data_IF_591216045622
#
_entry.id   IF_591216045622
#
_cell.length_a   1.000
_cell.length_b   1.000
_cell.length_c   1.000
_cell.angle_alpha   90.00
_cell.angle_beta   90.00
_cell.angle_gamma   90.00
#
_symmetry.space_group_name_H-M   'P 1'
#
loop_
_entity.id
_entity.type
_entity.pdbx_description
1 polymer ?
#
# COMPACT_ATOMS: atom_id res chain seq x y z
N UNK A 1 -7.96 26.13 33.29
CA UNK A 1 -7.83 25.13 34.04
C UNK A 1 -8.91 23.76 33.37
N UNK A 2 -8.77 22.46 32.71
CA UNK A 2 -9.93 21.72 32.11
C UNK A 2 -10.56 21.57 33.10
N UNK A 3 -11.71 21.65 32.46
CA UNK A 3 -13.14 20.58 33.14
C UNK A 3 -13.11 18.97 33.48
N UNK A 4 -12.16 18.64 32.74
CA UNK A 4 -12.25 17.12 33.07
C UNK A 4 -11.78 16.52 34.31
N UNK A 5 -11.02 17.50 35.13
CA UNK A 5 -10.80 17.56 36.49
C UNK A 5 -12.12 17.56 37.39
N UNK A 6 -13.38 18.01 36.82
CA UNK A 6 -14.39 17.96 37.54
C UNK A 6 -14.87 16.52 37.30
N UNK A 7 -14.78 15.94 36.12
CA UNK A 7 -15.36 15.05 35.78
C UNK A 7 -14.51 13.78 36.79
N UNK A 8 -13.43 13.85 37.13
CA UNK A 8 -12.87 13.31 38.38
C UNK A 8 -13.74 12.79 39.27
N UNK A 9 -14.73 13.34 39.88
CA UNK A 9 -15.51 13.52 40.80
C UNK A 9 -16.21 11.94 41.11
N UNK A 10 -16.68 11.23 39.92
CA UNK A 10 -17.35 10.00 40.29
C UNK A 10 -16.30 9.38 41.36
N UNK A 11 -15.43 9.12 41.69
CA UNK A 11 -14.55 8.51 42.77
C UNK A 11 -14.90 9.27 44.28
N UNK A 12 -15.77 10.11 44.10
CA UNK A 12 -15.56 10.74 45.60
C UNK A 12 -16.73 9.42 46.46
N UNK A 13 -15.64 8.94 47.43
CA UNK A 13 -16.22 8.04 48.62
C UNK A 13 -16.39 8.77 49.63
N UNK A 14 -17.87 8.53 50.37
CA UNK A 14 -17.97 9.76 51.41
C UNK A 14 -17.93 8.54 52.89
N UNK A 15 -17.24 9.45 53.80
CA UNK A 15 -17.05 8.42 55.04
C UNK A 15 -17.98 7.94 55.46
N UNK A 16 -18.01 6.76 56.03
CA UNK A 16 -19.19 5.77 56.49
C UNK A 16 -18.99 6.47 58.09
N UNK A 17 -20.09 6.73 58.70
CA UNK A 17 -20.07 6.68 59.84
C UNK A 17 -21.32 6.81 60.99
N UNK A 18 -21.57 5.86 62.04
CA UNK A 18 -22.40 5.47 62.58
C UNK A 18 -23.69 6.80 62.86
N UNK A 19 -24.91 6.11 62.56
CA UNK A 19 -26.24 7.07 62.46
C UNK A 19 -26.32 8.48 61.29
N UNK A 20 -24.81 7.60 60.41
CA UNK A 20 -24.96 8.66 59.09
C UNK A 20 -26.57 8.22 57.75
N UNK A 21 -26.69 8.87 57.14
CA UNK A 21 -27.29 9.25 55.78
C UNK A 21 -27.10 7.52 55.28
N UNK A 22 -28.27 7.24 54.39
CA UNK A 22 -28.60 5.43 54.03
C UNK A 22 -27.10 5.96 52.81
N UNK A 23 -26.82 5.00 52.54
CA UNK A 23 -25.12 5.10 51.11
C UNK A 23 -26.08 5.10 50.10
N UNK A 24 -27.27 3.94 50.23
CA UNK A 24 -28.37 4.02 48.52
C UNK A 24 -29.45 4.71 48.38
N UNK A 25 -29.28 5.75 49.34
CA UNK A 25 -29.99 7.20 48.98
C UNK A 25 -29.25 7.92 48.72
N UNK A 26 -28.06 7.99 49.18
CA UNK A 26 -27.37 9.05 48.80
C UNK A 26 -26.64 8.86 47.57
N UNK A 27 -26.37 7.97 47.20
CA UNK A 27 -26.37 7.92 45.71
C UNK A 27 -26.85 7.12 44.80
N UNK A 28 -28.47 7.85 45.06
CA UNK A 28 -29.69 7.74 43.96
C UNK A 28 -29.86 9.38 43.70
N UNK A 29 -29.61 10.00 45.26
CA UNK A 29 -29.70 11.23 44.79
C UNK A 29 -28.62 12.33 44.08
N UNK A 30 -27.22 11.81 44.05
CA UNK A 30 -26.25 12.56 43.55
C UNK A 30 -26.58 11.75 42.11
N UNK A 31 -27.03 10.34 42.09
CA UNK A 31 -26.78 10.02 40.31
C UNK A 31 -28.30 11.17 39.73
N UNK A 32 -29.08 11.52 40.18
CA UNK A 32 -30.25 12.50 39.92
C UNK A 32 -29.62 13.57 40.08
N UNK A 33 -28.51 14.22 40.58
CA UNK A 33 -28.20 15.91 40.76
C UNK A 33 -27.07 15.95 38.82
N UNK A 34 -26.40 14.32 39.04
CA UNK A 34 -25.31 14.70 38.44
C UNK A 34 -26.09 14.46 36.76
N UNK A 35 -27.13 13.74 36.77
CA UNK A 35 -27.93 13.98 35.72
C UNK A 35 -28.45 15.13 35.42
N UNK A 36 -29.06 16.03 36.32
CA UNK A 36 -30.11 17.42 36.37
C UNK A 36 -28.56 18.32 36.24
N UNK A 37 -27.47 17.67 36.26
CA UNK A 37 -26.26 19.05 36.01
C UNK A 37 -25.61 18.92 34.41
N UNK A 38 -25.61 17.66 34.23
CA UNK A 38 -25.50 17.07 32.96
C UNK A 38 -26.53 18.00 31.66
N UNK A 39 -27.63 17.81 32.18
CA UNK A 39 -28.86 18.76 31.59
C UNK A 39 -28.56 20.10 31.17
N UNK A 40 -28.09 20.41 32.61
CA UNK A 40 -27.79 22.19 32.89
C UNK A 40 -26.73 22.63 31.77
N UNK A 41 -25.79 21.40 31.76
CA UNK A 41 -24.25 22.41 31.09
C UNK A 41 -24.64 22.14 29.86
N UNK A 42 -25.29 20.82 29.40
CA UNK A 42 -25.85 20.81 27.38
C UNK A 42 -26.70 22.41 26.99
N UNK A 43 -27.80 22.05 27.89
CA UNK A 43 -28.48 23.39 28.03
C UNK A 43 -27.72 24.89 28.30
N UNK A 44 -26.69 25.36 28.82
CA UNK A 44 -25.26 26.26 28.82
C UNK A 44 -24.54 26.37 27.54
N UNK A 45 -24.02 25.12 26.83
CA UNK A 45 -23.49 24.90 25.68
C UNK A 45 -24.30 25.46 24.49
N UNK A 46 -25.35 24.65 24.70
CA UNK A 46 -26.52 25.38 23.56
C UNK A 46 -26.54 26.83 23.59
N UNK A 47 -26.44 27.39 24.89
CA UNK A 47 -26.38 28.67 24.67
C UNK A 47 -25.35 29.44 24.75
N UNK A 48 -24.01 29.01 24.80
CA UNK A 48 -23.20 29.74 24.46
C UNK A 48 -23.33 29.64 23.01
N UNK A 49 -23.09 28.59 22.26
CA UNK A 49 -23.44 28.42 21.14
C UNK A 49 -24.38 29.77 20.46
N UNK A 50 -25.77 29.59 20.49
CA UNK A 50 -26.00 30.61 20.50
C UNK A 50 -26.10 31.83 20.59
N UNK A 51 -25.37 32.53 21.39
CA UNK A 51 -24.57 33.81 21.73
C UNK A 51 -23.21 34.11 20.80
N UNK A 52 -22.90 32.89 20.58
CA UNK A 52 -21.76 32.80 19.35
C UNK A 52 -22.08 33.26 17.84
N UNK A 53 -23.42 32.53 17.77
CA UNK A 53 -23.36 32.37 16.32
C UNK A 53 -24.35 34.03 15.74
N UNK A 54 -25.13 34.62 17.23
CA UNK A 54 -26.30 35.90 17.43
C UNK A 54 -24.29 36.77 17.41
N UNK A 55 -23.23 36.59 17.79
CA UNK A 55 -22.39 37.84 17.64
C UNK A 55 -21.86 37.97 16.35
N UNK A 56 -21.34 36.33 15.75
CA UNK A 56 -21.27 36.44 14.49
C UNK A 56 -22.18 37.65 13.17
N UNK A 57 -23.12 37.13 13.62
CA UNK A 57 -24.61 37.67 12.65
C UNK A 57 -24.48 39.38 12.98
N UNK A 58 -24.11 39.84 14.33
CA UNK A 58 -24.24 41.51 14.44
C UNK A 58 -23.07 41.82 13.81
N UNK A 59 -21.73 41.11 13.92
CA UNK A 59 -20.99 41.45 13.35
C UNK A 59 -20.85 41.41 11.64
N UNK A 60 -21.31 40.78 11.19
CA UNK A 60 -21.62 40.85 9.46
C UNK A 60 -22.94 42.00 9.37
N UNK A 61 -23.61 42.57 10.01
CA UNK A 61 -24.38 43.44 10.07
C UNK A 61 -24.31 44.73 9.96
N UNK A 62 -23.02 44.75 11.19
CA UNK A 62 -22.28 46.17 11.15
C UNK A 62 -20.98 46.20 10.74
N UNK A 63 -20.96 45.28 9.62
CA UNK A 63 -19.79 45.47 8.50
C UNK A 63 -20.97 46.09 7.41
N UNK A 64 -21.66 45.02 7.13
CA UNK A 64 -23.00 45.66 6.27
C UNK A 64 -23.17 47.44 6.74
N UNK A 65 -23.42 47.68 7.41
CA UNK A 65 -23.99 49.27 7.69
C UNK A 65 -22.88 49.79 7.59
N UNK A 66 -21.55 49.49 7.83
CA UNK A 66 -20.34 50.66 7.91
C UNK A 66 -20.18 50.85 6.21
N UNK A 67 -20.64 49.09 5.41
CA UNK A 67 -20.31 49.53 4.23
C UNK A 67 -20.95 50.76 3.47
N UNK A 68 -22.47 50.46 3.95
CA UNK A 68 -23.54 51.66 3.50
C UNK A 68 -23.20 52.73 4.28
N UNK A 69 -22.98 53.37 5.55
CA UNK A 69 -22.39 54.42 5.63
C UNK A 69 -21.15 54.97 4.57
N UNK A 70 -20.34 54.24 4.35
CA UNK A 70 -19.08 54.95 3.68
C UNK A 70 -19.47 54.77 1.98
N UNK A 71 -20.11 53.75 1.27
CA UNK A 71 -21.45 54.00 0.44
C UNK A 71 -22.07 55.79 0.50
N UNK A 72 -22.94 55.58 1.03
CA UNK A 72 -23.74 56.97 1.47
C UNK A 72 -23.08 58.21 2.12
N UNK A 73 -21.86 58.25 2.72
CA UNK A 73 -20.72 59.49 3.36
C UNK A 73 -20.60 60.57 2.43
N UNK A 74 -20.81 60.24 0.89
CA UNK A 74 -20.29 60.89 0.02
C UNK A 74 -21.41 61.59 -1.01
N UNK A 75 -22.98 61.36 -0.82
CA UNK A 75 -23.96 61.66 -1.27
C UNK A 75 -23.83 63.43 -1.12
N UNK A 76 -23.55 64.60 -1.21
CA UNK A 76 -23.71 65.93 -1.49
C UNK A 76 -24.15 65.73 -3.25
N UNK A 77 -25.06 66.81 -3.68
CA UNK A 77 -25.24 66.18 -4.93
C UNK A 77 -24.53 67.28 -6.47
N UNK A 78 -23.03 67.58 -5.63
CA UNK A 78 -21.96 67.85 -6.61
C UNK A 78 -20.81 66.73 -6.34
N UNK A 79 -20.55 65.27 -5.59
CA UNK A 79 -19.76 64.63 -5.83
C UNK A 79 -20.31 62.98 -5.92
N UNK A 80 -20.99 62.95 -7.00
CA UNK A 80 -21.72 61.71 -6.92
C UNK A 80 -21.40 60.55 -7.99
N UNK A 81 -20.26 61.09 -8.85
CA UNK A 81 -19.40 60.48 -9.67
C UNK A 81 -18.17 59.77 -8.64
N UNK A 82 -17.49 60.76 -7.69
CA UNK A 82 -16.57 60.03 -6.58
C UNK A 82 -17.60 58.72 -5.68
N UNK A 83 -18.39 58.97 -5.37
CA UNK A 83 -19.34 57.69 -4.74
C UNK A 83 -19.29 56.60 -5.63
N UNK A 84 -20.21 56.87 -6.37
CA UNK A 84 -20.13 55.98 -7.63
C UNK A 84 -18.91 55.10 -7.82
N UNK A 85 -17.33 55.47 -8.40
CA UNK A 85 -16.42 55.12 -8.19
C UNK A 85 -15.77 54.32 -7.03
N UNK A 86 -15.80 55.48 -6.17
CA UNK A 86 -15.21 54.31 -4.67
C UNK A 86 -16.14 52.91 -4.38
N UNK A 87 -17.20 52.98 -4.80
CA UNK A 87 -18.41 51.88 -4.84
C UNK A 87 -18.01 50.74 -5.84
N UNK A 88 -17.57 51.10 -6.80
CA UNK A 88 -17.64 50.19 -7.95
C UNK A 88 -16.01 49.51 -7.47
N UNK A 89 -15.02 50.36 -6.84
CA UNK A 89 -14.24 49.72 -6.36
C UNK A 89 -13.59 48.73 -5.24
N UNK A 90 -15.03 49.33 -4.23
CA UNK A 90 -15.05 48.43 -3.20
C UNK A 90 -15.72 46.95 -3.94
N UNK A 91 -16.58 47.06 -4.69
CA UNK A 91 -17.05 45.98 -5.17
C UNK A 91 -16.13 44.55 -6.08
N UNK A 92 -15.88 45.49 -6.62
CA UNK A 92 -14.54 44.89 -7.40
C UNK A 92 -13.17 44.16 -6.52
N UNK A 93 -12.85 44.54 -4.94
CA UNK A 93 -11.98 44.56 -4.68
C UNK A 93 -12.59 43.20 -3.71
N UNK A 94 -13.92 43.52 -3.24
CA UNK A 94 -14.85 42.25 -2.72
C UNK A 94 -14.93 41.14 -3.29
N UNK A 95 -15.24 41.20 -4.81
CA UNK A 95 -15.14 40.29 -6.16
C UNK A 95 -14.40 39.31 -6.25
N UNK A 96 -12.77 40.53 -6.25
CA UNK A 96 -11.78 39.77 -6.23
C UNK A 96 -10.94 39.10 -5.38
N UNK A 97 -11.43 39.13 -3.42
CA UNK A 97 -11.14 38.51 -2.54
C UNK A 97 -12.19 37.02 -2.85
N UNK A 98 -13.04 37.47 -2.76
CA UNK A 98 -14.35 36.22 -3.28
C UNK A 98 -13.70 34.84 -4.25
N UNK A 99 -13.09 35.56 -5.43
CA UNK A 99 -12.18 34.80 -6.71
C UNK A 99 -11.31 33.91 -5.99
N UNK A 100 -10.52 34.82 -5.12
CA UNK A 100 -9.34 34.30 -4.22
C UNK A 100 -9.65 32.85 -3.61
N UNK A 101 -10.55 33.49 -2.64
CA UNK A 101 -10.58 32.31 -1.41
C UNK A 101 -11.74 31.54 -1.97
N UNK A 102 -12.01 31.81 -3.12
CA UNK A 102 -12.96 30.25 -3.91
C UNK A 102 -11.41 29.53 -4.47
N UNK A 103 -11.08 30.22 -5.26
CA UNK A 103 -9.59 29.46 -5.94
C UNK A 103 -9.13 29.18 -5.00
N UNK A 104 -8.60 28.98 -3.44
CA UNK A 104 -7.36 29.00 -2.49
C UNK A 104 -8.35 27.75 -2.40
N UNK A 105 -9.77 27.71 -1.87
CA UNK A 105 -10.32 26.68 -1.20
C UNK A 105 -10.19 25.18 -2.13
N UNK A 106 -10.96 25.24 -3.76
CA UNK A 106 -10.38 24.52 -5.02
C UNK A 106 -9.28 23.88 -4.87
N UNK A 107 -7.74 24.72 -4.76
CA UNK A 107 -6.78 24.25 -4.71
C UNK A 107 -6.35 23.25 -3.14
N UNK A 108 -6.60 23.41 -2.13
CA UNK A 108 -6.62 22.83 -0.83
C UNK A 108 -7.50 21.32 -1.12
N UNK A 109 -8.65 21.70 -1.65
CA UNK A 109 -9.48 20.36 -1.90
C UNK A 109 -9.10 19.53 -2.72
N UNK A 110 -7.96 19.91 -4.06
CA UNK A 110 -7.59 19.19 -4.89
C UNK A 110 -6.35 18.54 -4.22
N UNK A 111 -5.62 19.54 -3.60
CA UNK A 111 -4.42 18.81 -2.73
C UNK A 111 -4.51 17.18 -2.17
N UNK A 112 -5.74 17.73 -1.19
CA UNK A 112 -5.80 16.95 -0.45
C UNK A 112 -6.44 15.80 -0.86
N UNK A 113 -7.29 15.44 -2.38
CA UNK A 113 -7.64 14.43 -2.94
C UNK A 113 -6.13 13.72 -3.34
N UNK A 114 -5.34 14.68 -4.17
CA UNK A 114 -4.09 14.03 -4.56
C UNK A 114 -3.38 13.54 -3.02
N UNK A 115 -3.56 14.10 -2.27
CA UNK A 115 -2.64 12.66 -1.16
C UNK A 115 -3.23 12.15 -0.58
N UNK A 116 -4.66 11.62 -0.50
CA UNK A 116 -5.37 10.27 -0.47
C UNK A 116 -5.43 9.63 -1.51
N UNK A 117 -5.50 9.76 -1.95
CA UNK A 117 -4.78 9.00 -3.44
C UNK A 117 -3.63 8.51 -3.55
N UNK A 118 -2.81 9.56 -3.50
CA UNK A 118 -1.31 9.16 -3.40
C UNK A 118 -1.38 8.14 -1.96
N UNK A 119 -1.86 8.16 -0.90
CA UNK A 119 -1.58 7.79 0.10
C UNK A 119 -1.83 6.38 -0.35
N UNK A 120 -3.50 6.30 -0.94
CA UNK A 120 -4.40 4.66 -1.55
C UNK A 120 -2.98 3.99 -2.30
N UNK A 121 -2.28 4.83 -2.88
CA UNK A 121 -1.51 4.05 -4.64
C UNK A 121 -0.62 3.69 -3.25
N UNK A 122 0.00 4.12 -2.82
CA UNK A 122 1.48 3.72 -1.98
C UNK A 122 0.94 2.29 -0.70
N UNK A 123 -0.07 2.55 -0.51
CA UNK A 123 -0.57 1.16 0.43
C UNK A 123 -1.00 -0.39 -0.77
N UNK A 124 -1.18 0.45 -1.93
CA UNK A 124 -1.47 -0.59 -3.01
C UNK A 124 -0.54 -1.38 -3.47
N UNK A 125 0.84 0.01 -3.76
CA UNK A 125 2.29 -0.53 -4.33
C UNK A 125 2.92 -1.62 -3.12
N UNK A 126 2.99 -1.15 -1.73
CA UNK A 126 3.05 -2.22 -0.71
C UNK A 126 2.73 -3.28 -0.91
N UNK A 127 1.26 -3.68 -1.00
CA UNK A 127 0.61 -4.83 -0.95
C UNK A 127 0.97 -5.48 -2.31
N UNK A 128 1.41 -5.23 -3.51
CA UNK A 128 1.79 -5.72 -4.29
C UNK A 128 3.09 -6.13 -4.43
N UNK A 129 4.22 -5.50 -3.88
CA UNK A 129 5.72 -5.69 -3.99
C UNK A 129 5.52 -7.00 -2.58
N UNK A 130 4.99 -7.25 -1.93
CA UNK A 130 4.73 -7.77 -0.78
C UNK A 130 4.41 -9.29 -1.49
N UNK A 131 3.35 -9.42 -2.11
CA UNK A 131 2.69 -10.38 -3.20
C UNK A 131 3.44 -11.02 -3.94
N UNK A 132 4.60 -10.33 -4.57
CA UNK A 132 5.82 -10.59 -5.92
C UNK A 132 6.75 -10.98 -5.22
N UNK A 133 7.11 -10.45 -3.77
CA UNK A 133 8.18 -11.31 -3.06
C UNK A 133 7.99 -12.06 -2.26
N UNK A 134 6.56 -12.54 -1.96
CA UNK A 134 6.19 -13.83 -1.53
C UNK A 134 5.91 -15.16 -2.52
N UNK A 135 5.27 -14.71 -4.00
CA UNK A 135 5.55 -15.71 -5.28
C UNK A 135 6.86 -16.24 -5.58
N UNK A 136 7.97 -15.39 -5.72
CA UNK A 136 9.03 -15.41 -5.90
C UNK A 136 9.85 -16.05 -5.49
N UNK A 137 9.74 -15.78 -4.01
CA UNK A 137 10.60 -16.74 -2.92
C UNK A 137 9.55 -18.51 -2.74
N UNK A 138 8.41 -18.64 -2.76
CA UNK A 138 7.87 -19.57 -3.55
C UNK A 138 8.26 -20.15 -4.83
N UNK A 139 8.22 -19.58 -5.70
CA UNK A 139 9.22 -20.11 -7.18
C UNK A 139 10.48 -20.46 -6.81
N UNK A 140 11.63 -19.78 -5.96
CA UNK A 140 12.66 -19.95 -5.62
C UNK A 140 12.69 -21.31 -5.21
N UNK A 141 12.03 -21.30 -4.65
CA UNK A 141 11.79 -22.72 -2.97
C UNK A 141 11.54 -23.99 -4.12
N UNK A 142 10.69 -24.19 -4.96
CA UNK A 142 10.04 -25.02 -5.61
C UNK A 142 11.40 -25.35 -6.66
N UNK A 143 12.23 -24.21 -7.29
CA UNK A 143 13.43 -24.58 -8.19
C UNK A 143 13.75 -25.71 -7.34
N UNK A 144 14.53 -24.84 -6.65
CA UNK A 144 15.34 -25.24 -5.13
C UNK A 144 14.92 -26.98 -5.13
N UNK A 145 13.75 -26.88 -5.28
CA UNK A 145 13.57 -28.54 -4.82
C UNK A 145 13.62 -29.34 -5.86
N UNK A 146 13.31 -29.04 -7.29
CA UNK A 146 13.23 -29.52 -8.22
C UNK A 146 14.46 -30.04 -8.64
N UNK A 147 15.72 -29.07 -8.33
CA UNK A 147 17.04 -29.19 -9.15
C UNK A 147 17.73 -30.39 -8.11
N UNK A 148 17.20 -29.93 -6.41
CA UNK A 148 17.78 -30.91 -5.68
C UNK A 148 17.36 -32.51 -5.89
N UNK A 149 16.06 -32.86 -6.48
CA UNK A 149 16.21 -33.79 -6.85
C UNK A 149 16.34 -34.35 -7.88
N UNK A 150 16.58 -33.72 -9.15
CA UNK A 150 17.74 -33.86 -10.09
C UNK A 150 18.38 -34.39 -10.17
N UNK A 151 19.36 -33.94 -9.00
CA UNK A 151 20.77 -34.06 -8.47
C UNK A 151 20.73 -35.53 -7.65
N UNK A 152 20.07 -35.42 -7.08
CA UNK A 152 19.37 -37.32 -6.18
C UNK A 152 19.25 -37.94 -7.20
N UNK A 153 18.72 -38.46 -8.32
CA UNK A 153 18.11 -38.90 -9.37
C UNK A 153 19.47 -38.95 -9.87
N UNK A 154 20.44 -37.72 -10.40
CA UNK A 154 21.65 -38.20 -11.01
C UNK A 154 22.73 -38.92 -10.66
N UNK A 155 22.55 -38.74 -9.64
CA UNK A 155 23.85 -39.78 -8.44
C UNK A 155 23.32 -40.93 -8.50
N UNK A 156 22.12 -41.18 -8.25
CA UNK A 156 21.54 -43.18 -7.85
C UNK A 156 21.80 -43.26 -9.84
N UNK A 157 21.69 -42.61 -10.69
CA UNK A 157 22.17 -43.00 -12.23
C UNK A 157 23.40 -43.20 -12.32
N UNK A 158 24.25 -42.25 -11.92
CA UNK A 158 25.76 -42.68 -11.81
C UNK A 158 26.39 -43.84 -10.87
N UNK A 159 25.51 -43.56 -10.08
CA UNK A 159 26.10 -44.82 -9.73
C UNK A 159 25.67 -46.26 -9.38
N UNK A 160 24.35 -46.50 -10.49
CA UNK A 160 23.73 -47.49 -11.06
C UNK A 160 24.86 -48.06 -12.51
N UNK A 161 25.41 -47.00 -13.15
CA UNK A 161 26.29 -47.29 -14.27
C UNK A 161 27.66 -47.27 -13.95
N UNK A 162 28.02 -47.05 -12.45
CA UNK A 162 29.17 -47.69 -11.99
C UNK A 162 29.49 -49.17 -11.52
N UNK A 163 27.85 -49.31 -11.19
CA UNK A 163 27.87 -50.63 -10.75
C UNK A 163 27.58 -52.22 -11.81
N UNK A 164 27.01 -51.30 -12.98
CA UNK A 164 26.91 -52.12 -14.01
C UNK A 164 28.56 -52.17 -14.89
N UNK A 165 29.36 -51.43 -14.74
CA UNK A 165 30.56 -51.35 -15.42
C UNK A 165 31.22 -52.45 -14.54
N UNK A 166 31.31 -52.07 -13.47
CA UNK A 166 32.00 -53.36 -12.21
C UNK A 166 31.42 -54.82 -12.56
N UNK A 167 29.87 -54.72 -12.79
CA UNK A 167 29.55 -56.09 -13.34
C UNK A 167 30.19 -56.82 -14.41
N UNK A 168 30.46 -55.71 -15.40
CA UNK A 168 31.19 -56.18 -16.78
C UNK A 168 32.18 -56.78 -17.16
N UNK A 169 33.43 -55.20 -16.08
CA UNK A 169 34.43 -55.72 -16.10
C UNK A 169 34.84 -56.86 -15.57
N UNK A 170 34.02 -57.37 -14.31
CA UNK A 170 34.21 -58.72 -13.75
C UNK A 170 33.69 -59.70 -15.01
N UNK A 171 32.40 -59.69 -15.62
CA UNK A 171 32.28 -60.91 -16.58
C UNK A 171 33.68 -60.66 -17.52
N UNK A 172 34.03 -59.64 -18.07
CA UNK A 172 34.92 -59.58 -18.94
C UNK A 172 36.46 -60.44 -18.60
N UNK A 173 36.43 -60.03 -17.16
CA UNK A 173 37.80 -61.26 -16.62
C UNK A 173 37.41 -62.78 -16.24
N UNK A 174 36.59 -63.02 -15.75
CA UNK A 174 35.99 -64.56 -15.91
C UNK A 174 36.15 -64.99 -17.56
N UNK A 175 35.79 -63.90 -18.97
CA UNK A 175 35.98 -64.78 -20.04
C UNK A 175 37.50 -64.81 -20.86
N UNK A 176 38.31 -63.52 -20.12
CA UNK A 176 40.04 -63.51 -20.07
C UNK A 176 40.70 -64.68 -19.40
N UNK A 177 39.99 -65.46 -18.24
CA UNK A 177 40.26 -66.70 -17.90
C UNK A 177 41.00 -67.44 -18.93
N UNK A 178 42.42 -67.78 -19.16
CA UNK A 178 42.97 -68.21 -20.21
C UNK A 178 42.62 -70.21 -20.77
N UNK A 179 41.78 -69.28 -21.92
CA UNK A 179 41.17 -70.99 -22.78
C UNK A 179 42.40 -71.23 -23.53
N UNK A 180 43.59 -72.11 -23.28
CA UNK A 180 44.32 -72.74 -24.05
C UNK A 180 43.60 -72.65 -25.47
N UNK A 181 43.27 -71.90 -26.40
CA UNK A 181 43.01 -71.62 -27.68
C UNK A 181 44.30 -72.07 -28.68
N UNK A 182 44.80 -73.47 -28.99
CA UNK A 182 46.01 -73.15 -29.91
C UNK A 182 45.96 -72.97 -31.22
N UNK A 183 47.29 -71.86 -31.47
CA UNK A 183 47.37 -70.76 -32.13
C UNK A 183 47.03 -71.03 -33.67
N UNK A 184 45.89 -70.25 -34.59
CA UNK A 184 45.65 -70.62 -35.80
C UNK A 184 46.47 -70.66 -36.97
N UNK A 185 46.42 -72.05 -37.53
CA UNK A 185 47.44 -71.82 -38.46
C UNK A 185 47.12 -70.75 -39.76
N UNK A 186 48.59 -70.34 -39.78
CA UNK A 186 48.72 -69.35 -41.24
C UNK A 186 48.56 -70.19 -42.22
N UNK A 187 47.37 -70.16 -42.94
CA UNK A 187 47.40 -70.47 -44.55
C UNK A 187 47.12 -69.48 -45.62
N UNK A 188 48.94 -69.07 -45.90
CA UNK A 188 49.03 -68.20 -47.12
C UNK A 188 48.05 -68.01 -48.24
N UNK A 189 47.33 -67.04 -48.62
CA UNK A 189 46.87 -67.36 -49.80
C UNK A 189 46.63 -65.46 -50.28
N UNK A 190 47.63 -65.37 -50.98
CA UNK A 190 47.78 -64.46 -51.81
C UNK A 190 46.82 -63.84 -52.77
N UNK A 191 45.50 -62.21 -52.65
CA UNK A 191 45.20 -61.98 -54.00
C UNK A 191 44.21 -60.56 -53.41
N UNK A 192 44.81 -59.34 -54.09
CA UNK A 192 44.44 -58.04 -53.71
C UNK A 192 42.72 -57.49 -54.67
N UNK A 193 41.61 -56.83 -53.79
CA UNK A 193 40.65 -56.54 -54.09
C UNK A 193 40.48 -55.00 -53.47
N UNK A 194 40.25 -54.19 -54.89
CA UNK A 194 40.67 -52.81 -54.11
C UNK A 194 39.17 -52.16 -53.94
N UNK A 195 39.69 -51.19 -52.62
CA UNK A 195 38.92 -50.25 -52.09
C UNK A 195 37.51 -49.71 -53.17
N UNK A 196 36.16 -49.91 -51.87
CA UNK A 196 35.48 -48.63 -52.78
C UNK A 196 34.88 -48.12 -51.59
N UNK A 197 34.98 -46.73 -51.69
CA UNK A 197 34.42 -45.22 -51.29
C UNK A 197 32.97 -45.20 -51.27
N UNK A 198 32.73 -44.87 -49.81
CA UNK A 198 31.38 -44.05 -50.07
C UNK A 198 31.10 -43.25 -48.67
N UNK A 199 31.31 -42.36 -48.53
CA UNK A 199 30.64 -41.16 -49.06
C UNK A 199 29.21 -41.04 -48.51
N UNK A 200 28.61 -40.49 -47.05
CA UNK A 200 27.51 -40.54 -46.48
C UNK A 200 27.64 -38.93 -45.57
N UNK A 201 27.27 -38.17 -46.25
CA UNK A 201 27.00 -37.19 -45.69
C UNK A 201 25.68 -36.78 -45.15
N UNK A 202 25.45 -36.29 -43.46
CA UNK A 202 24.65 -35.53 -42.53
C UNK A 202 24.84 -34.59 -41.94
N UNK A 203 24.36 -33.82 -42.18
CA UNK A 203 23.55 -32.86 -41.68
C UNK A 203 24.05 -32.20 -40.05
N UNK A 204 24.39 -30.67 -40.54
CA UNK A 204 24.42 -29.50 -39.65
C UNK A 204 23.61 -29.40 -39.08
N UNK A 205 22.52 -28.99 -38.32
CA UNK A 205 21.29 -28.32 -38.02
C UNK A 205 21.51 -27.14 -37.13
N UNK A 206 22.06 -25.79 -38.20
CA UNK A 206 21.46 -24.78 -37.24
C UNK A 206 20.21 -24.16 -37.01
N UNK A 207 19.88 -24.26 -36.02
CA UNK A 207 18.71 -23.66 -35.51
C UNK A 207 18.95 -22.26 -35.20
N UNK A 208 18.20 -21.11 -35.98
CA UNK A 208 18.15 -19.76 -35.87
C UNK A 208 16.78 -19.21 -35.43
N UNK A 209 17.24 -18.85 -33.78
CA UNK A 209 16.27 -18.15 -32.98
C UNK A 209 15.95 -16.51 -33.70
N UNK A 210 14.70 -16.78 -34.32
CA UNK A 210 14.13 -15.03 -34.85
C UNK A 210 13.43 -14.95 -33.79
N UNK A 211 13.98 -13.29 -33.08
CA UNK A 211 13.10 -13.10 -31.58
C UNK A 211 12.11 -12.27 -33.06
N UNK A 212 11.01 -12.20 -32.47
CA UNK A 212 9.33 -11.53 -32.42
C UNK A 212 9.54 -10.60 -31.40
N UNK A 213 9.46 -9.42 -32.31
CA UNK A 213 9.57 -8.05 -30.62
C UNK A 213 8.11 -7.49 -31.44
N UNK A 214 7.01 -7.82 -30.73
CA UNK A 214 5.75 -7.02 -30.60
C UNK A 214 5.63 -5.96 -29.54
N UNK A 215 5.86 -4.70 -30.31
CA UNK A 215 5.42 -3.55 -29.23
C UNK A 215 4.30 -3.14 -29.41
N UNK A 216 3.98 -2.57 -28.40
CA UNK A 216 2.49 -1.93 -28.11
C UNK A 216 2.72 -0.73 -27.47
#
# INVERSE_FOLDING_TARGET
>A
MGIDEFLSYSDMSFRLQWRGYHKREVDEELARLVQELEVLRTDRDAAVAMVDDLTRQLEATRSELGEYRVLHAGYSRENTVSGCIRYLMHVAKQKAEAVETSARRRSEEMLRQAEEVAARQAVLLDETEQETQRRLAEATRRAQEIVQAAVVESRSLVADLVQRQELLDRWCAEIETPLDVPAPRESVISGPMRRLTALGEAASGHHRMGVVGETT
#
